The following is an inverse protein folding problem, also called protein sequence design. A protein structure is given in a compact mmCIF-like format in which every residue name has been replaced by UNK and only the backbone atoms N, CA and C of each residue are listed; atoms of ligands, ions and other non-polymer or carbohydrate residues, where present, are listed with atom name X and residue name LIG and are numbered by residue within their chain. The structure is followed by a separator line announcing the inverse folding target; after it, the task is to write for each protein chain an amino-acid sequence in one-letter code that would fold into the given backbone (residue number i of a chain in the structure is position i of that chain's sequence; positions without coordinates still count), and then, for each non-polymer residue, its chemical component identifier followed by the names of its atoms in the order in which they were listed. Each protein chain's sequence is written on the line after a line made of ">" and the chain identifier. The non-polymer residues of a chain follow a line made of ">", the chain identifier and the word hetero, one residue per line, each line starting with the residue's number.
data_IF_748600826660
#
_entry.id   IF_748600826660
#
_cell.length_a   1.000
_cell.length_b   1.000
_cell.length_c   1.000
_cell.angle_alpha   90.00
_cell.angle_beta   90.00
_cell.angle_gamma   90.00
#
_symmetry.space_group_name_H-M   'P 1'
#
loop_
_entity.id
_entity.type
_entity.pdbx_description
1 polymer ?
#
# COMPACT_ATOMS: atom_id res chain seq x y z
N UNK A 1 -5.60 16.91 53.42
CA UNK A 1 -4.17 16.61 53.68
C UNK A 1 -3.55 15.74 53.30
N UNK A 2 -2.17 15.77 52.52
CA UNK A 2 -1.30 15.59 52.59
C UNK A 2 -0.76 15.61 50.96
N UNK A 3 0.46 16.39 51.13
CA UNK A 3 1.43 16.80 49.88
C UNK A 3 2.22 16.15 49.67
N UNK A 4 3.02 15.56 48.72
CA UNK A 4 4.34 15.94 48.71
C UNK A 4 4.43 14.88 46.61
N UNK A 5 4.93 15.79 46.26
CA UNK A 5 6.33 16.67 45.65
C UNK A 5 6.89 15.86 45.34
N UNK A 6 8.49 16.37 43.90
CA UNK A 6 9.11 16.21 43.64
C UNK A 6 9.65 14.61 43.25
N UNK A 7 10.38 14.60 41.84
CA UNK A 7 11.65 15.32 41.65
C UNK A 7 11.63 15.10 39.67
N UNK A 8 12.24 16.79 39.56
CA UNK A 8 13.25 16.46 38.31
C UNK A 8 14.53 15.52 38.21
N UNK A 9 14.49 15.60 37.03
CA UNK A 9 16.01 14.83 36.44
C UNK A 9 16.50 15.19 34.98
N UNK A 10 17.04 16.48 34.71
CA UNK A 10 17.73 16.56 33.49
C UNK A 10 19.30 15.99 33.47
N UNK A 11 18.92 15.32 32.31
CA UNK A 11 20.62 15.13 31.90
C UNK A 11 21.28 15.55 30.05
N UNK A 12 21.64 16.72 30.50
CA UNK A 12 22.24 16.75 29.11
C UNK A 12 23.12 16.30 28.50
N UNK A 13 23.51 15.81 27.56
CA UNK A 13 25.08 14.77 26.74
C UNK A 13 25.21 14.83 25.56
N UNK A 14 25.64 16.43 25.41
CA UNK A 14 26.39 16.85 23.97
C UNK A 14 27.86 16.07 23.94
N UNK A 15 28.14 15.68 22.78
CA UNK A 15 29.30 15.26 22.22
C UNK A 15 29.68 15.31 20.68
N UNK A 16 30.08 16.54 20.04
CA UNK A 16 30.67 16.87 19.14
C UNK A 16 31.93 15.80 19.24
N UNK A 17 32.59 15.23 17.99
CA UNK A 17 33.71 15.29 17.39
C UNK A 17 33.84 15.17 15.82
N UNK A 18 34.86 15.96 15.61
CA UNK A 18 34.75 16.69 14.29
C UNK A 18 35.72 15.43 13.41
N UNK A 19 35.29 15.91 11.54
CA UNK A 19 36.87 15.78 10.84
C UNK A 19 37.70 14.36 10.70
N UNK A 20 37.45 14.15 8.99
CA UNK A 20 38.36 13.92 8.63
C UNK A 20 38.42 14.28 7.06
N UNK A 21 38.93 15.41 6.99
CA UNK A 21 39.36 15.33 5.16
C UNK A 21 40.18 14.47 4.41
N UNK A 22 40.05 14.15 3.37
CA UNK A 22 40.98 13.31 2.61
C UNK A 22 41.01 13.76 1.16
N UNK A 23 41.76 14.51 0.68
CA UNK A 23 42.34 14.67 -0.72
C UNK A 23 43.53 13.78 -1.12
N UNK A 24 43.28 13.67 -2.11
CA UNK A 24 44.15 12.89 -3.00
C UNK A 24 44.21 12.81 -4.69
N UNK A 25 44.90 13.86 -4.65
CA UNK A 25 45.83 13.78 -5.39
C UNK A 25 45.46 13.00 -7.58
N UNK A 26 45.69 14.11 -8.35
CA UNK A 26 45.99 13.85 -10.14
C UNK A 26 47.13 13.11 -9.73
N UNK A 27 47.32 12.36 -11.18
CA UNK A 27 48.83 11.66 -11.48
C UNK A 27 48.23 12.04 -13.32
N UNK A 28 48.96 13.02 -14.11
CA UNK A 28 49.14 12.99 -15.30
C UNK A 28 50.05 11.78 -15.86
N UNK A 29 49.97 11.85 -16.94
CA UNK A 29 51.18 11.06 -17.67
C UNK A 29 51.13 9.82 -18.21
N UNK A 30 51.34 9.49 -19.74
CA UNK A 30 52.42 9.71 -20.40
C UNK A 30 51.56 9.36 -22.05
N UNK A 31 52.39 10.12 -22.56
CA UNK A 31 52.49 10.12 -24.12
C UNK A 31 53.35 8.89 -24.55
N UNK A 32 52.69 7.83 -25.80
CA UNK A 32 53.39 7.35 -26.40
C UNK A 32 53.20 7.48 -27.88
N UNK A 33 54.08 7.72 -28.84
CA UNK A 33 53.63 7.78 -30.08
C UNK A 33 54.07 6.50 -31.31
N UNK A 34 53.25 6.11 -31.92
CA UNK A 34 53.36 5.94 -33.83
C UNK A 34 53.63 5.00 -33.88
N UNK A 35 53.33 3.42 -34.63
CA UNK A 35 54.04 2.86 -35.76
C UNK A 35 52.86 2.56 -36.70
N UNK A 36 52.56 2.99 -38.03
CA UNK A 36 51.64 2.24 -38.78
C UNK A 36 52.38 1.21 -39.43
N UNK A 37 50.94 1.05 -39.74
CA UNK A 37 51.05 -1.18 -40.29
C UNK A 37 50.01 -0.80 -41.66
N UNK A 38 50.44 -0.62 -42.59
CA UNK A 38 49.39 -0.64 -43.86
C UNK A 38 48.90 -2.08 -43.83
N UNK A 39 47.58 -2.43 -43.66
CA UNK A 39 46.92 -3.71 -43.97
C UNK A 39 45.34 -3.49 -44.50
N UNK A 40 45.75 -4.32 -45.87
CA UNK A 40 44.75 -4.49 -46.79
C UNK A 40 43.41 -4.26 -46.62
N UNK A 41 42.28 -3.86 -47.25
CA UNK A 41 41.17 -3.67 -47.29
C UNK A 41 40.17 -4.68 -47.85
N UNK A 42 39.39 -5.43 -46.30
CA UNK A 42 38.92 -6.63 -46.95
C UNK A 42 37.04 -5.82 -46.66
N UNK A 43 36.84 -5.96 -48.27
CA UNK A 43 35.24 -5.94 -48.15
C UNK A 43 34.35 -6.47 -46.95
N UNK A 44 34.04 -5.58 -45.74
CA UNK A 44 33.08 -6.17 -45.09
C UNK A 44 31.72 -6.38 -45.53
N UNK A 45 31.40 -7.68 -45.79
CA UNK A 45 29.83 -7.82 -46.14
C UNK A 45 29.15 -7.40 -45.40
N UNK A 46 28.30 -6.04 -45.52
CA UNK A 46 26.73 -5.65 -44.47
C UNK A 46 26.08 -6.16 -44.29
N UNK A 47 26.27 -6.44 -43.07
CA UNK A 47 25.14 -7.62 -41.87
C UNK A 47 24.12 -6.63 -42.05
N UNK A 48 22.55 -7.19 -42.55
CA UNK A 48 21.50 -6.73 -42.95
C UNK A 48 21.26 -6.36 -40.90
N UNK A 49 20.70 -5.30 -40.54
CA UNK A 49 20.38 -4.42 -39.30
C UNK A 49 19.13 -4.70 -39.57
N UNK A 50 18.87 -5.71 -38.50
CA UNK A 50 17.17 -6.20 -38.24
C UNK A 50 17.32 -4.95 -37.62
N UNK A 51 15.83 -4.27 -38.16
CA UNK A 51 14.63 -3.37 -37.39
C UNK A 51 14.53 -4.11 -36.19
N UNK A 52 14.79 -3.08 -35.00
CA UNK A 52 14.11 -3.98 -33.87
C UNK A 52 12.36 -3.86 -33.66
N UNK A 53 12.26 -5.02 -33.66
CA UNK A 53 11.03 -5.32 -33.49
C UNK A 53 10.81 -4.77 -32.23
N UNK A 54 9.37 -4.38 -32.25
CA UNK A 54 8.68 -3.49 -31.26
C UNK A 54 8.57 -3.59 -29.97
N UNK A 55 8.69 -3.73 -29.12
CA UNK A 55 8.32 -4.59 -27.92
C UNK A 55 6.55 -4.15 -27.33
N UNK A 56 6.40 -5.46 -27.28
CA UNK A 56 4.85 -5.46 -27.23
C UNK A 56 4.45 -4.17 -26.28
N UNK A 57 3.78 -3.41 -26.25
CA UNK A 57 2.69 -2.53 -25.39
C UNK A 57 2.68 -3.19 -24.35
N UNK A 58 2.55 -3.17 -22.64
CA UNK A 58 1.64 -4.17 -21.55
C UNK A 58 0.27 -3.21 -22.11
N UNK A 59 -0.18 -4.29 -22.10
CA UNK A 59 -2.10 -4.45 -22.18
C UNK A 59 -2.16 -3.43 -20.85
N UNK A 60 -3.31 -2.47 -20.97
CA UNK A 60 -3.70 -1.80 -20.10
C UNK A 60 -4.08 -2.42 -18.46
N UNK A 61 -3.79 -1.98 -17.38
CA UNK A 61 -4.42 -3.01 -16.51
C UNK A 61 -6.47 -2.75 -16.49
N UNK A 62 -7.44 -3.78 -16.56
CA UNK A 62 -8.44 -3.53 -16.21
C UNK A 62 -9.01 -3.88 -14.54
N UNK A 63 -9.57 -3.51 -13.75
CA UNK A 63 -9.89 -3.62 -12.89
C UNK A 63 -11.53 -5.22 -12.80
N UNK A 64 -11.14 -6.19 -11.73
CA UNK A 64 -12.09 -7.27 -12.36
C UNK A 64 -13.27 -6.40 -11.50
N UNK A 65 -14.65 -7.11 -12.05
CA UNK A 65 -15.93 -6.97 -11.62
C UNK A 65 -16.04 -7.58 -10.08
N UNK A 66 -16.89 -6.91 -8.72
CA UNK A 66 -16.19 -7.93 -7.59
C UNK A 66 -17.99 -8.15 -7.50
N UNK A 67 -19.02 -7.68 -6.65
CA UNK A 67 -19.91 -7.99 -6.45
C UNK A 67 -20.62 -7.35 -7.34
N UNK A 68 -21.86 -7.79 -7.47
CA UNK A 68 -23.29 -6.73 -8.31
C UNK A 68 -23.53 -5.21 -7.76
N UNK A 69 -23.73 -4.50 -8.63
CA UNK A 69 -23.63 -3.07 -8.70
C UNK A 69 -25.11 -3.07 -7.30
N UNK A 70 -24.57 -1.97 -6.59
CA UNK A 70 -26.00 -2.38 -5.55
C UNK A 70 -26.46 -3.07 -3.77
N UNK A 71 -25.03 -4.34 -4.01
CA UNK A 71 -24.51 -5.00 -2.72
C UNK A 71 -24.60 -3.89 -1.52
N UNK A 72 -23.51 -2.88 -1.61
CA UNK A 72 -23.56 -2.13 -0.76
C UNK A 72 -24.88 -0.88 0.00
N UNK A 73 -25.79 -1.20 -1.35
CA UNK A 73 -27.15 -0.70 -0.70
C UNK A 73 -28.30 -1.74 -0.01
N UNK A 74 -27.66 -2.92 0.23
CA UNK A 74 -28.55 -4.21 0.74
C UNK A 74 -28.07 -3.96 2.34
N UNK A 75 -28.99 -4.40 2.99
CA UNK A 75 -29.02 -4.45 4.47
C UNK A 75 -28.03 -5.11 4.79
N UNK A 76 -26.82 -4.85 5.72
CA UNK A 76 -26.16 -6.05 6.51
C UNK A 76 -26.44 -6.87 7.13
N UNK A 77 -25.38 -8.21 7.18
CA UNK A 77 -25.59 -9.21 7.62
C UNK A 77 -24.03 -9.76 8.70
N UNK A 78 -24.25 -10.49 9.86
CA UNK A 78 -23.39 -10.80 10.70
C UNK A 78 -22.92 -11.67 10.50
N UNK A 79 -22.59 -12.59 9.20
CA UNK A 79 -21.93 -13.41 8.43
C UNK A 79 -20.33 -12.71 8.71
N UNK A 80 -19.50 -13.38 9.08
CA UNK A 80 -18.12 -13.28 8.88
C UNK A 80 -17.60 -13.60 7.46
N UNK A 81 -16.74 -12.58 7.12
CA UNK A 81 -16.09 -13.02 5.80
C UNK A 81 -15.37 -13.66 5.91
N UNK A 82 -15.15 -14.41 4.15
CA UNK A 82 -14.09 -15.86 4.26
C UNK A 82 -13.22 -14.95 3.22
N UNK A 83 -11.94 -15.13 3.50
CA UNK A 83 -10.68 -14.95 2.44
C UNK A 83 -10.63 -16.05 1.09
N UNK A 84 -11.39 -17.35 1.21
CA UNK A 84 -11.09 -18.25 0.13
C UNK A 84 -12.04 -18.50 -0.79
N UNK A 85 -12.93 -17.48 -0.75
CA UNK A 85 -13.79 -17.21 -1.98
C UNK A 85 -13.30 -15.94 -3.09
N UNK A 86 -13.63 -16.11 -4.58
CA UNK A 86 -13.73 -15.24 -5.71
C UNK A 86 -14.19 -14.06 -5.35
N UNK A 87 -14.57 -13.42 -4.16
CA UNK A 87 -14.96 -12.30 -4.26
C UNK A 87 -14.05 -11.62 -3.02
N UNK A 88 -13.29 -12.28 -2.61
CA UNK A 88 -12.00 -11.91 -1.98
C UNK A 88 -10.80 -11.81 -2.93
N UNK A 89 -10.57 -12.56 -3.74
CA UNK A 89 -9.51 -12.97 -4.43
C UNK A 89 -9.41 -11.54 -5.43
N UNK A 90 -10.76 -11.37 -6.41
CA UNK A 90 -11.29 -9.97 -6.86
C UNK A 90 -10.88 -9.00 -5.88
N UNK A 91 -11.34 -8.72 -4.51
CA UNK A 91 -11.16 -7.29 -3.93
C UNK A 91 -9.53 -7.50 -4.11
N UNK A 92 -8.87 -8.26 -3.51
CA UNK A 92 -7.39 -8.32 -3.87
C UNK A 92 -6.78 -8.12 -4.70
N UNK A 93 -7.22 -8.40 -6.09
CA UNK A 93 -7.20 -8.17 -7.32
C UNK A 93 -6.94 -6.77 -7.57
N UNK A 94 -8.35 -6.07 -7.43
CA UNK A 94 -8.56 -4.86 -7.55
C UNK A 94 -7.53 -4.08 -6.66
N UNK A 95 -7.27 -3.82 -5.66
CA UNK A 95 -6.82 -3.40 -4.45
C UNK A 95 -4.83 -3.08 -4.95
N UNK A 96 -4.63 -4.12 -5.19
CA UNK A 96 -3.37 -4.18 -5.75
C UNK A 96 -3.30 -4.03 -7.17
N UNK A 97 -4.08 -3.36 -8.00
CA UNK A 97 -4.13 -3.00 -9.22
C UNK A 97 -4.06 -1.41 -8.87
N UNK A 98 -4.74 -0.88 -7.94
CA UNK A 98 -4.51 0.62 -7.14
C UNK A 98 -3.07 0.52 -6.51
N UNK A 99 -2.71 -0.06 -5.98
CA UNK A 99 -1.57 0.59 -5.84
C UNK A 99 -0.21 -0.04 -6.71
N UNK A 100 -0.39 -0.66 -7.62
CA UNK A 100 0.53 -0.79 -8.52
C UNK A 100 0.61 0.16 -9.90
N UNK A 101 -0.79 0.37 -10.01
CA UNK A 101 -0.51 1.78 -10.95
C UNK A 101 -0.98 3.20 -10.47
N UNK A 102 -0.40 3.67 -8.93
CA UNK A 102 -0.94 4.80 -8.51
C UNK A 102 -2.44 5.71 -8.48
N UNK A 103 -3.24 4.24 -9.33
CA UNK A 103 -4.77 4.80 -9.50
C UNK A 103 -5.82 4.19 -8.43
N UNK A 104 -6.48 5.38 -7.91
CA UNK A 104 -7.24 4.59 -6.56
C UNK A 104 -8.47 4.03 -6.95
N UNK A 105 -9.08 4.42 -8.35
CA UNK A 105 -10.52 3.93 -9.31
C UNK A 105 -10.00 2.80 -9.36
N UNK A 106 -9.21 2.02 -9.47
CA UNK A 106 -9.02 0.13 -10.02
C UNK A 106 -9.40 -0.01 -8.45
N UNK A 107 -9.03 0.46 -7.40
CA UNK A 107 -9.67 0.10 -5.90
C UNK A 107 -10.88 0.32 -5.44
N UNK A 108 -11.48 0.47 -6.15
CA UNK A 108 -13.15 1.12 -6.10
C UNK A 108 -14.06 0.05 -5.36
N UNK A 109 -13.87 -0.69 -5.73
CA UNK A 109 -14.52 -1.92 -5.61
C UNK A 109 -13.61 -2.57 -4.41
N UNK A 110 -13.13 -2.74 -4.10
CA UNK A 110 -12.03 -2.86 -2.72
C UNK A 110 -11.94 -2.20 -1.61
N UNK A 111 -13.04 -0.73 -1.85
CA UNK A 111 -13.08 0.20 -0.68
C UNK A 111 -14.39 -0.19 -0.63
N UNK A 112 -14.31 0.36 1.35
CA UNK A 112 -16.22 0.15 1.27
C UNK A 112 -17.15 1.37 1.13
N UNK A 113 -18.03 0.24 0.59
CA UNK A 113 -18.86 1.41 -0.26
C UNK A 113 -19.38 1.79 0.21
N UNK A 114 -19.77 3.69 -0.41
CA UNK A 114 -20.55 4.77 0.07
C UNK A 114 -21.84 4.35 0.90
N UNK A 115 -22.86 3.25 -0.18
CA UNK A 115 -24.08 3.25 0.38
C UNK A 115 -24.20 2.28 1.58
N UNK A 116 -22.95 1.49 1.73
CA UNK A 116 -23.26 0.95 3.15
C UNK A 116 -22.28 1.71 4.22
N UNK A 117 -21.58 2.41 4.13
CA UNK A 117 -21.18 3.41 4.74
C UNK A 117 -22.40 4.42 5.22
N UNK A 118 -23.00 5.20 4.48
CA UNK A 118 -23.93 5.34 4.74
C UNK A 118 -25.24 5.07 6.00
N UNK A 119 -25.40 3.23 5.77
CA UNK A 119 -26.77 2.78 6.50
C UNK A 119 -25.91 2.75 7.71
N UNK A 120 -24.17 2.37 8.02
CA UNK A 120 -23.28 2.12 9.22
C UNK A 120 -23.29 3.33 9.67
N UNK A 121 -23.17 4.78 9.80
CA UNK A 121 -22.15 5.35 10.30
C UNK A 121 -24.06 6.62 10.91
N UNK A 122 -24.02 6.77 12.27
CA UNK A 122 -25.06 7.71 12.91
C UNK A 122 -24.52 8.68 13.00
N UNK A 123 -23.58 9.49 11.91
CA UNK A 123 -23.48 11.15 11.32
C UNK A 123 -24.57 12.16 10.70
N UNK A 124 -24.00 13.07 11.09
CA UNK A 124 -24.89 14.20 10.52
C UNK A 124 -25.03 14.18 8.97
N UNK A 125 -23.71 13.94 8.17
CA UNK A 125 -23.41 13.53 6.75
C UNK A 125 -22.98 12.47 6.75
N UNK A 126 -23.46 11.28 6.50
CA UNK A 126 -22.41 9.84 6.13
C UNK A 126 -21.59 10.07 4.23
N UNK A 127 -22.21 10.77 3.44
CA UNK A 127 -22.21 10.65 2.31
C UNK A 127 -21.15 11.33 2.56
N UNK A 128 -21.10 13.03 2.75
CA UNK A 128 -20.10 13.50 2.55
C UNK A 128 -18.89 13.30 3.69
N UNK A 129 -18.90 12.82 4.38
CA UNK A 129 -18.15 12.10 4.99
C UNK A 129 -17.27 11.06 4.58
N UNK A 130 -17.99 10.24 4.20
CA UNK A 130 -17.27 8.96 3.10
C UNK A 130 -15.98 9.89 1.95
N UNK A 131 -17.13 11.20 1.50
CA UNK A 131 -15.53 11.37 0.07
C UNK A 131 -14.77 12.06 0.52
N UNK A 132 -15.13 13.05 1.35
CA UNK A 132 -14.27 13.99 2.21
C UNK A 132 -13.29 13.48 2.86
N UNK A 133 -13.31 12.61 3.92
CA UNK A 133 -12.63 11.86 4.64
C UNK A 133 -11.92 10.46 4.47
N UNK A 134 -12.70 9.13 3.97
CA UNK A 134 -12.94 7.95 4.01
C UNK A 134 -11.83 8.11 2.51
N UNK A 135 -12.80 8.56 1.58
CA UNK A 135 -12.21 8.27 0.16
C UNK A 135 -10.56 9.24 -0.48
N UNK A 136 -11.14 10.15 0.33
CA UNK A 136 -9.50 11.04 0.34
C UNK A 136 -8.72 10.63 0.70
N UNK A 137 -8.63 9.83 1.74
CA UNK A 137 -7.95 8.95 2.71
C UNK A 137 -6.56 7.80 2.25
N UNK A 138 -7.80 7.14 1.47
CA UNK A 138 -7.47 5.98 0.97
C UNK A 138 -6.95 6.40 -0.29
N UNK A 139 -7.14 7.45 -1.09
CA UNK A 139 -6.38 8.27 -2.45
C UNK A 139 -4.92 8.42 -2.05
N UNK A 140 -4.78 9.25 -0.98
CA UNK A 140 -3.62 9.65 -0.58
C UNK A 140 -3.02 8.34 -0.23
N UNK A 141 -3.01 7.20 0.39
CA UNK A 141 -2.70 6.18 1.16
C UNK A 141 -2.56 5.15 -0.54
N UNK A 142 -3.29 5.07 -1.15
CA UNK A 142 -2.87 4.56 -2.81
C UNK A 142 -1.69 4.64 -3.21
N UNK A 143 -1.93 6.28 -3.45
CA UNK A 143 -0.66 7.03 -3.77
C UNK A 143 0.56 6.52 -3.43
N UNK A 144 0.83 6.75 -2.06
CA UNK A 144 1.75 6.59 -1.14
C UNK A 144 2.29 5.25 -1.03
N UNK A 145 1.99 4.13 -1.49
CA UNK A 145 1.82 2.91 -1.18
C UNK A 145 2.63 2.56 -2.80
N UNK A 146 1.92 3.13 -3.89
CA UNK A 146 2.51 3.40 -5.41
C UNK A 146 3.91 3.77 -5.17
N UNK A 147 4.36 4.80 -4.31
CA UNK A 147 5.76 5.48 -4.48
C UNK A 147 6.79 4.51 -3.82
N UNK A 148 6.29 3.69 -3.01
CA UNK A 148 7.02 2.51 -2.03
C UNK A 148 7.14 1.94 -2.89
N UNK A 149 6.11 0.94 -3.27
CA UNK A 149 6.45 -0.27 -3.84
C UNK A 149 6.32 -0.73 -5.64
N UNK A 150 6.06 0.68 -6.02
CA UNK A 150 6.23 0.84 -7.76
C UNK A 150 5.44 -0.07 -8.63
N UNK A 151 5.14 -0.09 -9.68
CA UNK A 151 4.50 -0.99 -10.77
C UNK A 151 4.64 -2.09 -10.98
N UNK A 152 6.26 -2.82 -10.50
CA UNK A 152 6.80 -4.08 -10.87
C UNK A 152 6.82 -5.30 -10.19
N UNK A 153 6.12 -4.66 -9.04
CA UNK A 153 5.72 -5.81 -7.75
C UNK A 153 4.50 -6.54 -8.11
N UNK A 154 4.80 -7.64 -7.66
CA UNK A 154 3.72 -8.69 -7.91
C UNK A 154 3.19 -9.41 -6.85
N UNK A 155 1.25 -9.11 -6.31
CA UNK A 155 0.49 -9.81 -5.32
C UNK A 155 1.19 -11.30 -4.98
N UNK A 156 1.89 -11.60 -4.00
CA UNK A 156 1.44 -12.84 -3.11
C UNK A 156 0.09 -13.50 -2.80
N UNK A 157 -0.23 -12.39 -1.37
CA UNK A 157 -1.32 -12.42 -0.99
C UNK A 157 -1.91 -11.76 -0.31
N UNK A 158 -2.89 -11.49 0.27
CA UNK A 158 -3.80 -10.94 1.68
C UNK A 158 -4.18 -11.50 2.65
N UNK A 159 -3.16 -11.54 3.65
CA UNK A 159 -3.07 -11.80 5.01
C UNK A 159 -4.52 -11.35 5.61
N UNK A 160 -5.50 -12.03 5.94
CA UNK A 160 -6.21 -11.16 7.23
C UNK A 160 -6.28 -12.33 8.60
N UNK A 161 -5.72 -11.73 9.46
CA UNK A 161 -6.17 -12.39 10.94
C UNK A 161 -6.93 -12.81 11.55
N UNK A 162 -7.85 -13.50 11.22
CA UNK A 162 -9.03 -14.16 11.54
C UNK A 162 -9.58 -14.15 13.50
N UNK A 163 -8.20 -14.20 14.03
CA UNK A 163 -7.89 -13.93 15.24
C UNK A 163 -8.02 -12.65 16.09
N UNK A 164 -8.33 -11.57 15.06
CA UNK A 164 -8.43 -10.54 15.53
C UNK A 164 -9.77 -9.95 14.69
N UNK A 165 -10.46 -10.93 14.41
CA UNK A 165 -11.27 -9.76 13.81
C UNK A 165 -12.48 -9.93 15.51
N UNK A 166 -13.27 -9.28 15.13
CA UNK A 166 -13.99 -8.62 16.47
C UNK A 166 -15.60 -7.92 15.95
N UNK A 167 -16.44 -8.38 16.64
CA UNK A 167 -18.02 -7.89 15.53
C UNK A 167 -17.65 -6.34 16.17
N UNK A 168 -18.04 -5.04 15.80
CA UNK A 168 -18.40 -3.94 16.48
C UNK A 168 -19.81 -3.47 16.21
N UNK A 169 -20.56 -3.87 17.59
CA UNK A 169 -22.07 -3.61 17.18
C UNK A 169 -22.92 -2.06 17.10
N UNK A 170 -23.88 -2.51 17.30
CA UNK A 170 -24.55 -0.93 16.66
C UNK A 170 -24.19 -0.10 18.51
N UNK A 171 -24.19 1.00 18.16
CA UNK A 171 -24.47 2.05 19.06
C UNK A 171 -22.90 1.97 19.44
N UNK A 172 -21.57 1.77 19.05
CA UNK A 172 -20.30 1.71 19.37
C UNK A 172 -20.01 2.40 17.87
N UNK A 173 -18.91 3.38 18.12
CA UNK A 173 -17.77 3.53 17.10
C UNK A 173 -18.89 5.05 16.57
N UNK A 174 -20.20 5.46 16.79
CA UNK A 174 -21.06 6.19 16.02
C UNK A 174 -21.92 5.14 14.41
N UNK A 175 -22.48 4.24 15.26
CA UNK A 175 -22.34 3.43 14.00
C UNK A 175 -24.19 3.34 14.61
N UNK A 176 -25.08 2.91 13.11
CA UNK A 176 -26.05 2.33 13.73
C UNK A 176 -26.67 0.98 13.38
N UNK A 177 -25.40 0.49 12.61
CA UNK A 177 -25.74 -1.29 11.96
C UNK A 177 -24.00 -1.40 12.43
N UNK A 178 -23.64 -2.76 13.14
CA UNK A 178 -22.63 -3.64 13.70
C UNK A 178 -22.12 -4.04 12.30
N UNK A 179 -20.75 -4.13 12.14
CA UNK A 179 -20.13 -5.16 11.11
C UNK A 179 -18.62 -5.56 11.66
N UNK A 180 -18.35 -6.67 11.26
CA UNK A 180 -17.22 -7.20 11.63
C UNK A 180 -15.66 -6.50 11.16
N UNK A 181 -14.64 -6.08 12.17
CA UNK A 181 -13.55 -5.46 11.88
C UNK A 181 -12.05 -6.41 12.00
N UNK A 182 -11.32 -6.32 11.74
CA UNK A 182 -10.26 -6.84 11.38
C UNK A 182 -9.11 -5.86 11.06
N UNK A 183 -8.16 -5.78 12.19
CA UNK A 183 -6.94 -4.69 11.75
C UNK A 183 -5.85 -5.47 11.63
N UNK A 184 -4.64 -4.57 10.80
CA UNK A 184 -3.68 -5.14 10.71
C UNK A 184 -3.59 -6.61 9.82
N UNK A 185 -4.31 -6.21 8.45
CA UNK A 185 -4.22 -7.22 7.48
C UNK A 185 -3.23 -6.47 6.90
N UNK A 186 -2.11 -7.95 5.87
CA UNK A 186 -0.96 -7.59 5.49
C UNK A 186 -1.46 -8.09 3.65
N UNK A 187 -0.58 -6.76 3.53
CA UNK A 187 -0.61 -7.56 1.71
C UNK A 187 0.70 -7.62 1.57
N UNK A 188 0.76 -8.83 1.18
CA UNK A 188 2.14 -9.52 0.44
C UNK A 188 2.71 -9.29 -0.72
N UNK A 189 4.07 -9.23 -1.22
CA UNK A 189 4.53 -9.42 -2.55
C UNK A 189 5.98 -9.25 -3.30
N UNK A 190 6.11 -9.85 -4.07
CA UNK A 190 7.45 -9.83 -4.74
C UNK A 190 7.89 -8.75 -5.06
N UNK A 191 9.08 -8.20 -4.94
CA UNK A 191 9.71 -7.14 -6.18
C UNK A 191 10.91 -7.60 -5.83
N UNK A 192 11.79 -7.24 -7.07
CA UNK A 192 13.06 -7.31 -7.34
C UNK A 192 13.74 -8.91 -6.49
N UNK A 193 12.66 -9.90 -7.02
CA UNK A 193 13.06 -11.33 -6.63
C UNK A 193 12.55 -11.59 -3.97
N UNK A 194 12.32 -10.55 -4.16
CA UNK A 194 12.62 -10.54 -2.52
C UNK A 194 10.75 -10.32 -2.72
N UNK A 195 10.42 -11.23 -0.87
CA UNK A 195 9.45 -11.27 -0.57
C UNK A 195 9.25 -10.28 0.46
N UNK A 196 8.15 -9.21 -0.14
CA UNK A 196 8.11 -8.35 1.23
C UNK A 196 6.69 -7.51 1.81
N UNK A 197 5.89 -7.25 2.31
CA UNK A 197 4.79 -6.96 2.63
C UNK A 197 4.24 -5.47 3.47
N UNK A 198 3.49 -5.50 3.11
CA UNK A 198 2.22 -3.58 4.00
C UNK A 198 1.56 -4.06 4.69
N UNK A 199 0.69 -3.34 5.75
CA UNK A 199 -0.53 -3.45 6.44
C UNK A 199 -1.41 -2.79 5.76
N UNK A 200 -2.42 -3.55 5.91
CA UNK A 200 -3.82 -2.62 5.92
C UNK A 200 -3.97 -2.35 7.27
N UNK A 201 -4.78 -1.11 7.32
CA UNK A 201 -5.34 -0.79 8.79
C UNK A 201 -6.51 -1.43 9.46
N UNK A 202 -7.35 -1.19 8.83
CA UNK A 202 -8.82 -1.43 9.22
C UNK A 202 -9.24 -2.59 8.01
N UNK A 203 -9.87 -3.41 8.08
CA UNK A 203 -10.91 -3.89 7.10
C UNK A 203 -12.07 -4.29 7.69
N UNK A 204 -13.21 -4.06 6.88
CA UNK A 204 -14.51 -4.09 7.99
C UNK A 204 -15.66 -4.65 6.70
N UNK A 205 -16.74 -5.66 7.58
CA UNK A 205 -17.24 -6.11 6.02
C UNK A 205 -19.18 -5.78 6.06
N UNK A 206 -19.26 -6.23 4.96
CA UNK A 206 -20.58 -6.05 4.48
C UNK A 206 -20.79 -6.98 4.07
N UNK A 207 -22.15 -7.74 4.35
CA UNK A 207 -22.72 -8.96 3.67
C UNK A 207 -21.70 -10.25 3.30
N UNK A 208 -21.13 -10.13 4.13
CA UNK A 208 -20.04 -11.52 4.06
C UNK A 208 -18.93 -11.52 3.12
N UNK A 209 -18.56 -9.84 2.97
CA UNK A 209 -17.45 -9.40 2.16
C UNK A 209 -16.15 -8.77 3.05
N UNK A 210 -15.33 -9.17 3.06
CA UNK A 210 -13.95 -7.66 3.46
C UNK A 210 -14.09 -6.86 2.24
N UNK A 211 -13.81 -5.45 3.49
CA UNK A 211 -13.55 -4.29 2.25
C UNK A 211 -12.86 -3.17 3.27
N UNK A 212 -11.87 -2.65 2.19
CA UNK A 212 -10.37 -1.85 3.13
C UNK A 212 -11.43 -0.58 3.57
N UNK A 213 -10.89 -0.03 4.25
CA UNK A 213 -11.86 1.47 4.95
C UNK A 213 -10.73 2.23 5.39
N UNK A 214 -9.30 1.90 6.01
CA UNK A 214 -8.29 2.60 6.09
C UNK A 214 -7.13 2.06 5.25
N UNK A 215 -6.10 1.88 4.52
CA UNK A 215 -5.14 1.54 4.05
C UNK A 215 -3.94 1.76 5.13
N UNK A 216 -3.97 3.23 5.58
CA UNK A 216 -2.92 3.27 6.16
C UNK A 216 -3.56 3.84 7.82
N UNK A 217 -3.03 4.45 8.37
CA UNK A 217 -2.92 4.86 9.94
C UNK A 217 -4.48 5.90 9.56
N UNK A 218 -5.21 5.64 10.80
CA UNK A 218 -6.63 6.51 11.03
C UNK A 218 -5.89 8.32 11.24
N UNK A 219 -5.20 7.69 12.44
CA UNK A 219 -4.63 9.92 12.63
C UNK A 219 -3.34 9.92 11.80
N UNK A 220 -3.92 11.10 11.35
CA UNK A 220 -2.95 11.83 9.52
C UNK A 220 -2.62 13.66 10.51
N UNK A 221 -1.45 13.53 10.08
CA UNK A 221 -1.09 14.78 10.02
C UNK A 221 -0.48 15.83 8.77
N UNK A 222 -1.28 14.96 7.67
CA UNK A 222 -1.31 14.96 6.23
C UNK A 222 -0.69 14.01 5.28
N UNK A 223 -1.10 14.33 4.13
CA UNK A 223 -0.20 12.85 3.16
C UNK A 223 -0.61 11.87 3.69
N UNK A 224 -0.23 10.89 2.75
CA UNK A 224 -1.00 9.42 2.85
C UNK A 224 0.19 8.60 3.77
N UNK A 225 -0.95 7.91 4.42
CA UNK A 225 0.12 6.95 5.77
C UNK A 225 -0.27 5.65 5.89
N UNK A 226 0.89 5.11 5.52
CA UNK A 226 1.03 3.35 4.88
C UNK A 226 1.84 2.49 5.51
N UNK A 227 2.65 1.55 6.38
CA UNK A 227 3.16 1.02 6.92
C UNK A 227 4.74 1.43 5.76
N UNK A 228 5.69 1.21 6.25
CA UNK A 228 6.61 0.87 5.35
C UNK A 228 6.81 -0.54 5.05
N UNK A 229 7.39 -0.91 3.78
CA UNK A 229 7.31 -1.97 3.76
C UNK A 229 8.44 -2.79 4.53
N UNK A 230 8.05 -4.18 5.15
CA UNK A 230 9.02 -4.90 5.74
C UNK A 230 8.91 -6.71 4.67
N UNK A 231 10.48 -7.00 5.14
CA UNK A 231 10.75 -7.80 4.69
C UNK A 231 9.85 -8.95 5.02
N UNK A 232 9.72 -10.05 4.13
CA UNK A 232 8.92 -11.37 3.89
C UNK A 232 7.48 -11.05 4.61
N UNK A 233 7.21 -11.71 5.10
CA UNK A 233 5.46 -12.06 5.53
C UNK A 233 4.64 -10.73 6.29
N UNK A 234 6.05 -9.94 7.29
CA UNK A 234 5.35 -9.15 8.18
C UNK A 234 4.44 -9.83 9.13
N UNK A 235 4.20 -9.27 10.13
CA UNK A 235 3.45 -9.11 11.46
C UNK A 235 1.89 -8.49 11.22
N UNK A 236 0.51 -9.37 11.53
CA UNK A 236 -0.52 -8.97 11.63
C UNK A 236 -0.31 -8.11 12.87
N UNK A 237 -0.97 -7.03 12.55
CA UNK A 237 -1.30 -5.91 13.56
C UNK A 237 -1.93 -6.32 14.97
N UNK A 238 -1.94 -5.42 15.75
CA UNK A 238 -2.36 -6.05 17.40
C UNK A 238 -4.33 -5.84 17.60
N UNK A 239 -4.84 -6.69 17.70
CA UNK A 239 -6.20 -6.23 17.79
C UNK A 239 -6.82 -4.73 17.86
N UNK A 240 -7.34 -4.22 17.26
CA UNK A 240 -8.07 -3.14 17.46
C UNK A 240 -9.38 -2.89 17.41
N UNK A 241 -9.95 -1.52 17.88
CA UNK A 241 -11.30 -0.93 18.17
C UNK A 241 -11.53 -0.47 16.90
N UNK A 242 -12.34 0.32 17.02
CA UNK A 242 -12.63 2.14 16.79
C UNK A 242 -12.19 3.03 17.62
#
# INVERSE_FOLDING_TARGET
>A
MFRLASALALASGCAMLAGCTGQGTASQGATARAAGTTGSARLATATPVQSPVPKPTPARPVALPLAPAGDGARHQTDVLPRTDNVAFRNLTTDLWLAVTTGNPSYGLQAFFPEPAYVQVKAIADPAGDWQARLWHDYTIDVAAAHQLIGGDAHLVAVVVPAQYATWIPAGACYNDIGYWHVPGARVEYRKDGHLESIGIASLISWRGVWYVVHFGGVQRTGGGMIDQPSAGEGVPGPPGGC
#
